data_IF_504266181460
#
_entry.id   IF_504266181460
#
_cell.length_a   1.000
_cell.length_b   1.000
_cell.length_c   1.000
_cell.angle_alpha   90.00
_cell.angle_beta   90.00
_cell.angle_gamma   90.00
#
_symmetry.space_group_name_H-M   'P 1'
#
loop_
_entity.id
_entity.type
_entity.pdbx_description
1 polymer ?
#
# COMPACT_ATOMS: atom_id res chain seq x y z
N UNK A 1 18.99 46.44 15.52
CA UNK A 1 19.09 48.11 14.78
C UNK A 1 19.51 47.58 13.57
N UNK A 2 18.34 47.60 12.90
CA UNK A 2 17.62 48.45 12.12
C UNK A 2 16.35 47.16 11.00
N UNK A 3 14.86 47.02 11.85
CA UNK A 3 13.70 46.29 11.07
C UNK A 3 12.52 47.56 11.47
N UNK A 4 12.33 48.23 10.95
CA UNK A 4 11.62 49.89 10.68
C UNK A 4 12.31 50.86 9.94
N UNK A 5 11.92 50.04 8.33
CA UNK A 5 11.59 50.83 6.85
C UNK A 5 10.86 50.04 5.53
N UNK A 6 9.89 49.62 6.29
CA UNK A 6 9.14 48.93 4.84
C UNK A 6 7.31 49.09 5.57
N UNK A 7 7.23 49.98 5.90
CA UNK A 7 5.77 50.49 6.19
C UNK A 7 5.17 51.78 6.30
N UNK A 8 5.38 52.22 4.70
CA UNK A 8 5.12 53.55 4.24
C UNK A 8 4.89 53.88 3.03
N UNK A 9 4.66 53.44 2.37
CA UNK A 9 4.28 53.61 0.49
C UNK A 9 3.29 52.62 -0.02
N UNK A 10 2.10 52.28 0.87
CA UNK A 10 0.51 52.11 0.28
C UNK A 10 -0.67 52.74 0.73
N UNK A 11 -0.56 54.11 0.60
CA UNK A 11 -1.63 55.06 0.83
C UNK A 11 -1.49 56.60 0.46
N UNK A 12 -1.59 56.28 -0.83
CA UNK A 12 -2.51 57.69 -1.98
C UNK A 12 -2.26 57.51 -3.24
N UNK A 13 -3.00 57.11 -3.28
CA UNK A 13 -4.08 56.54 -4.68
C UNK A 13 -5.21 56.63 -5.03
N UNK A 14 -6.42 57.31 -4.18
CA UNK A 14 -8.17 57.30 -4.46
C UNK A 14 -8.23 58.28 -4.44
N UNK A 15 -8.19 59.45 -4.61
CA UNK A 15 -9.36 60.64 -5.09
C UNK A 15 -8.99 61.54 -6.41
N UNK A 16 -9.46 61.01 -7.14
CA UNK A 16 -10.18 62.11 -8.46
C UNK A 16 -10.69 60.98 -9.96
N UNK A 17 -11.75 61.13 -9.73
CA UNK A 17 -12.70 61.81 -10.76
C UNK A 17 -14.52 61.30 -10.39
N UNK A 18 -14.93 61.91 -9.66
CA UNK A 18 -16.33 61.75 -9.91
C UNK A 18 -16.84 63.27 -10.89
N UNK A 19 -17.36 63.69 -11.59
CA UNK A 19 -18.18 64.53 -12.34
C UNK A 19 -17.81 64.33 -14.34
N UNK A 20 -19.08 63.06 -15.17
CA UNK A 20 -19.23 63.89 -16.33
C UNK A 20 -20.45 62.90 -16.46
N UNK A 21 -21.91 64.19 -16.33
CA UNK A 21 -22.55 64.14 -17.04
C UNK A 21 -23.61 63.38 -18.13
N UNK A 22 -24.50 62.47 -17.31
CA UNK A 22 -25.77 62.51 -18.12
C UNK A 22 -25.83 62.00 -19.68
N UNK A 23 -26.70 61.21 -20.30
CA UNK A 23 -27.35 61.18 -21.55
C UNK A 23 -27.73 59.65 -21.03
N UNK A 24 -29.05 59.72 -20.69
CA UNK A 24 -30.21 58.72 -20.61
C UNK A 24 -30.54 58.51 -21.97
N UNK A 25 -30.19 57.42 -22.32
CA UNK A 25 -30.41 56.41 -23.74
C UNK A 25 -32.01 55.25 -23.27
N UNK A 26 -33.17 55.61 -23.55
CA UNK A 26 -33.34 54.76 -23.90
C UNK A 26 -33.57 53.58 -24.65
N UNK A 27 -32.75 52.44 -24.32
CA UNK A 27 -33.31 51.24 -25.21
C UNK A 27 -34.01 51.05 -25.19
N UNK A 28 -34.61 50.89 -26.38
CA UNK A 28 -36.07 49.86 -26.43
C UNK A 28 -35.92 48.59 -26.61
N UNK A 29 -36.53 47.85 -25.72
CA UNK A 29 -36.67 46.69 -25.56
C UNK A 29 -36.83 45.81 -26.73
N UNK A 30 -36.06 45.51 -27.80
CA UNK A 30 -36.61 44.57 -28.63
C UNK A 30 -37.23 42.97 -27.96
N UNK A 31 -38.06 42.62 -28.36
CA UNK A 31 -38.89 41.04 -27.62
C UNK A 31 -37.51 40.19 -28.22
N UNK A 32 -36.92 39.67 -27.17
CA UNK A 32 -36.39 38.59 -27.31
C UNK A 32 -37.43 37.47 -26.86
N UNK A 33 -37.66 36.53 -28.15
CA UNK A 33 -38.59 35.69 -28.44
C UNK A 33 -37.70 34.32 -27.05
N UNK A 34 -38.29 34.04 -26.08
CA UNK A 34 -37.96 33.06 -25.18
C UNK A 34 -37.76 31.88 -26.28
N UNK A 35 -36.20 31.39 -25.77
CA UNK A 35 -35.57 30.12 -26.38
C UNK A 35 -36.28 28.90 -25.34
N UNK A 36 -36.89 27.94 -26.00
CA UNK A 36 -37.75 26.94 -25.32
C UNK A 36 -36.19 26.18 -23.81
N UNK A 37 -36.47 26.38 -23.07
CA UNK A 37 -35.69 25.82 -22.17
C UNK A 37 -35.36 24.54 -22.42
N UNK A 38 -33.93 24.17 -22.39
CA UNK A 38 -33.58 22.96 -22.50
C UNK A 38 -34.25 21.46 -22.18
N UNK A 39 -34.39 20.61 -22.49
CA UNK A 39 -35.04 19.23 -21.90
C UNK A 39 -34.47 19.30 -20.48
N UNK A 40 -34.81 18.69 -19.63
CA UNK A 40 -34.92 18.44 -18.03
C UNK A 40 -34.13 17.50 -18.66
N UNK A 41 -33.02 17.21 -17.54
CA UNK A 41 -32.44 15.43 -17.88
C UNK A 41 -33.36 14.53 -17.96
N UNK A 42 -33.12 13.48 -18.59
CA UNK A 42 -34.33 12.51 -18.60
C UNK A 42 -33.69 12.10 -17.08
N UNK A 43 -34.46 11.43 -16.40
CA UNK A 43 -34.01 10.61 -15.03
C UNK A 43 -33.34 9.24 -15.58
N UNK A 44 -32.37 9.24 -14.95
CA UNK A 44 -31.48 8.35 -15.36
C UNK A 44 -32.30 7.07 -14.87
N UNK A 45 -31.81 6.36 -16.14
CA UNK A 45 -32.87 4.78 -15.93
C UNK A 45 -32.42 4.27 -14.58
N UNK A 46 -32.97 3.31 -13.53
CA UNK A 46 -32.79 3.15 -12.61
C UNK A 46 -31.54 2.17 -12.52
N UNK A 47 -30.20 2.39 -12.06
CA UNK A 47 -29.29 1.80 -11.62
C UNK A 47 -29.48 0.90 -11.52
N UNK A 48 -28.83 -0.37 -12.90
CA UNK A 48 -28.69 -1.60 -11.93
C UNK A 48 -28.01 -1.92 -11.11
N UNK A 49 -28.20 -2.97 -10.05
CA UNK A 49 -27.83 -2.80 -8.26
C UNK A 49 -26.32 -3.54 -9.08
N UNK A 50 -25.29 -3.02 -8.26
CA UNK A 50 -23.60 -3.70 -8.42
C UNK A 50 -23.74 -5.76 -8.66
N UNK A 51 -23.17 -5.93 -9.37
CA UNK A 51 -23.02 -7.44 -8.79
C UNK A 51 -21.82 -8.11 -8.49
N UNK A 52 -21.48 -8.46 -7.38
CA UNK A 52 -20.23 -8.57 -6.99
C UNK A 52 -19.96 -9.82 -7.12
N UNK A 53 -20.38 -10.77 -7.83
CA UNK A 53 -19.67 -11.94 -8.46
C UNK A 53 -18.83 -11.78 -10.11
N UNK A 54 -19.51 -10.62 -10.31
CA UNK A 54 -18.57 -9.81 -11.56
C UNK A 54 -17.74 -9.18 -10.92
N UNK A 55 -18.11 -8.71 -10.10
CA UNK A 55 -16.82 -7.72 -9.08
C UNK A 55 -15.58 -8.81 -8.74
N UNK A 56 -16.49 -10.06 -8.13
CA UNK A 56 -14.87 -10.75 -8.04
C UNK A 56 -13.81 -11.01 -9.40
N UNK A 57 -14.46 -11.34 -10.55
CA UNK A 57 -13.81 -11.63 -11.61
C UNK A 57 -13.13 -10.49 -12.29
N UNK A 58 -13.49 -9.35 -11.70
CA UNK A 58 -12.54 -8.07 -12.83
C UNK A 58 -11.62 -7.62 -11.31
N UNK A 59 -11.92 -8.11 -9.73
CA UNK A 59 -10.81 -8.34 -8.38
C UNK A 59 -9.64 -9.12 -9.13
N UNK A 60 -9.74 -10.34 -9.51
CA UNK A 60 -8.86 -11.29 -10.04
C UNK A 60 -8.38 -11.46 -11.30
N UNK A 61 -8.85 -10.14 -12.16
CA UNK A 61 -7.77 -9.54 -13.15
C UNK A 61 -7.50 -8.57 -12.72
N UNK A 62 -7.79 -6.97 -12.31
CA UNK A 62 -7.22 -6.13 -11.63
C UNK A 62 -6.44 -5.63 -10.13
N UNK A 63 -6.47 -6.59 -9.16
CA UNK A 63 -6.62 -6.26 -8.22
C UNK A 63 -5.77 -7.58 -7.46
N UNK A 64 -5.94 -8.44 -7.69
CA UNK A 64 -5.49 -9.84 -6.96
C UNK A 64 -3.73 -9.83 -6.91
N UNK A 65 -2.95 -9.41 -8.01
CA UNK A 65 -1.63 -9.19 -8.16
C UNK A 65 -1.15 -8.27 -6.95
N UNK A 66 -1.99 -7.46 -6.36
CA UNK A 66 -1.42 -6.35 -5.65
C UNK A 66 -1.84 -7.01 -3.71
N UNK A 67 -3.06 -7.16 -3.84
CA UNK A 67 -4.10 -7.62 -2.82
C UNK A 67 -4.39 -8.99 -2.07
N UNK A 68 -3.52 -9.77 -3.20
CA UNK A 68 -3.62 -11.39 -3.16
C UNK A 68 -5.22 -12.20 -3.43
N UNK A 69 -5.30 -13.12 -4.39
CA UNK A 69 -6.09 -14.25 -4.91
C UNK A 69 -7.10 -13.99 -3.98
N UNK A 70 -7.21 -14.23 -2.81
CA UNK A 70 -8.04 -14.03 -1.73
C UNK A 70 -8.30 -12.28 -0.73
N UNK A 71 -7.63 -11.31 -1.45
CA UNK A 71 -7.87 -10.35 -1.21
C UNK A 71 -7.81 -10.12 0.56
N UNK A 72 -6.79 -11.31 0.51
CA UNK A 72 -6.04 -11.26 2.28
C UNK A 72 -4.84 -10.47 2.68
N UNK A 73 -4.21 -9.70 1.48
CA UNK A 73 -2.66 -9.20 0.98
C UNK A 73 -1.97 -9.71 0.41
N UNK A 74 -1.06 -8.89 -0.12
CA UNK A 74 -0.07 -9.11 -0.82
C UNK A 74 1.19 -8.05 -0.91
N UNK A 75 1.03 -7.15 -1.76
CA UNK A 75 2.10 -5.94 -1.78
C UNK A 75 0.67 -5.27 -1.13
N UNK A 76 -0.14 -4.81 -1.38
CA UNK A 76 -1.39 -4.19 -0.92
C UNK A 76 -1.75 -5.25 -0.07
N UNK A 77 -2.64 -3.86 1.09
CA UNK A 77 -2.78 -4.53 2.24
C UNK A 77 -3.78 -5.95 2.22
N UNK A 78 -4.55 -5.93 3.24
CA UNK A 78 -5.47 -6.83 3.43
C UNK A 78 -6.92 -6.12 3.22
N UNK A 79 -7.61 -6.55 2.50
CA UNK A 79 -9.30 -5.76 2.32
C UNK A 79 -10.26 -6.40 2.49
N UNK A 80 -9.86 -7.24 3.87
CA UNK A 80 -11.29 -8.04 4.94
C UNK A 80 -11.42 -6.69 5.65
N UNK A 81 -12.65 -6.66 6.21
CA UNK A 81 -13.43 -5.31 6.91
C UNK A 81 -13.12 -4.28 6.12
N UNK A 82 -12.80 -3.94 5.42
CA UNK A 82 -12.45 -2.35 4.60
C UNK A 82 -13.94 -1.70 4.51
N UNK A 83 -14.42 -2.39 4.03
CA UNK A 83 -16.19 -1.91 3.41
C UNK A 83 -16.54 -1.79 4.79
N UNK A 84 -16.57 -3.06 5.90
CA UNK A 84 -17.31 -2.31 7.04
C UNK A 84 -16.45 -0.87 7.54
N UNK A 85 -15.41 -0.69 7.71
CA UNK A 85 -15.00 0.53 7.92
C UNK A 85 -15.26 1.89 7.49
N UNK A 86 -14.89 1.58 5.76
CA UNK A 86 -14.44 2.60 5.08
C UNK A 86 -16.54 2.91 4.43
N UNK A 87 -17.33 2.03 4.58
CA UNK A 87 -18.63 1.55 3.64
C UNK A 87 -18.23 1.50 2.23
N UNK A 88 -19.16 0.54 1.12
CA UNK A 88 -18.53 0.32 -0.24
C UNK A 88 -18.28 1.26 -1.04
N UNK A 89 -19.54 2.37 -1.01
CA UNK A 89 -19.00 3.64 -1.58
C UNK A 89 -17.82 4.48 -1.68
N UNK A 90 -17.11 4.76 -0.75
CA UNK A 90 -15.80 5.34 -0.59
C UNK A 90 -14.65 4.33 -1.08
N UNK A 91 -14.76 2.82 -0.76
CA UNK A 91 -13.70 1.73 -1.43
C UNK A 91 -14.36 2.29 -2.93
N UNK A 92 -15.45 2.17 -3.52
CA UNK A 92 -15.16 2.50 -4.87
C UNK A 92 -14.76 3.72 -5.21
N UNK A 93 -15.10 4.58 -4.58
CA UNK A 93 -14.28 6.23 -4.58
C UNK A 93 -12.15 5.91 -4.38
N UNK A 94 -12.08 5.02 -3.97
CA UNK A 94 -10.71 4.77 -3.92
C UNK A 94 -10.18 4.04 -4.59
N UNK A 95 -10.73 3.11 -5.57
CA UNK A 95 -10.50 1.98 -6.70
C UNK A 95 -10.31 3.01 -8.03
N UNK A 96 -11.19 4.48 -8.08
CA UNK A 96 -11.92 5.34 -9.26
C UNK A 96 -10.29 5.99 -9.11
N UNK A 97 -9.86 6.69 -7.76
CA UNK A 97 -9.00 7.73 -8.03
C UNK A 97 -7.71 7.33 -7.20
N UNK A 98 -7.58 6.03 -6.95
CA UNK A 98 -5.96 5.44 -6.15
C UNK A 98 -5.91 6.04 -4.84
N UNK A 99 -4.48 6.21 -4.46
CA UNK A 99 -4.71 6.78 -2.90
C UNK A 99 -3.27 7.49 -3.37
N UNK A 100 -3.12 8.65 -3.31
CA UNK A 100 -1.70 9.84 -3.47
C UNK A 100 -1.00 9.26 -2.34
N UNK A 101 0.29 9.62 -3.06
CA UNK A 101 1.46 9.32 -2.49
C UNK A 101 1.41 7.73 -2.01
N UNK A 102 0.58 6.75 -2.80
CA UNK A 102 0.82 5.52 -2.64
C UNK A 102 1.32 4.60 -3.59
N UNK A 103 1.73 2.86 -3.51
CA UNK A 103 1.44 2.47 -4.79
C UNK A 103 -0.19 1.73 -5.38
N UNK A 104 -0.86 2.33 -4.56
CA UNK A 104 -2.53 2.33 -4.90
C UNK A 104 -3.09 3.22 -6.28
N UNK A 105 -2.57 2.89 -7.28
CA UNK A 105 -3.18 3.59 -8.63
C UNK A 105 -4.75 3.91 -8.92
N UNK A 106 -5.17 5.08 -9.32
CA UNK A 106 -6.59 5.16 -9.52
C UNK A 106 -6.69 4.18 -10.97
N UNK A 107 -7.80 3.70 -11.20
CA UNK A 107 -8.22 2.96 -12.13
C UNK A 107 -8.52 3.56 -13.37
N UNK A 108 -8.29 4.25 -14.74
CA UNK A 108 -8.64 4.91 -15.64
C UNK A 108 -9.24 4.14 -17.16
N UNK A 109 -9.39 2.78 -16.45
CA UNK A 109 -9.66 1.61 -17.35
C UNK A 109 -11.07 1.23 -17.07
N UNK A 110 -11.51 1.36 -15.55
CA UNK A 110 -12.90 0.16 -15.50
C UNK A 110 -14.22 1.16 -15.36
N UNK A 111 -14.75 1.09 -16.07
CA UNK A 111 -16.18 1.91 -15.45
C UNK A 111 -16.96 1.85 -14.38
N UNK A 112 -17.49 3.16 -14.22
CA UNK A 112 -17.98 2.98 -13.46
C UNK A 112 -18.99 2.26 -12.66
N UNK A 113 -19.44 1.34 -13.34
CA UNK A 113 -20.31 -0.09 -12.69
C UNK A 113 -19.09 -0.96 -12.76
N UNK A 114 -18.30 -0.96 -13.40
CA UNK A 114 -17.22 -2.09 -12.68
C UNK A 114 -16.92 -1.69 -11.49
N UNK A 115 -16.11 -0.83 -11.32
CA UNK A 115 -15.61 -0.44 -10.31
C UNK A 115 -16.62 -0.49 -8.92
N UNK A 116 -18.13 -0.14 -9.07
CA UNK A 116 -19.22 -0.15 -8.58
C UNK A 116 -18.88 -1.64 -7.94
N UNK A 117 -19.13 -2.82 -9.03
CA UNK A 117 -18.94 -4.33 -8.66
C UNK A 117 -18.12 -4.95 -7.81
N UNK A 118 -16.63 -4.38 -8.29
CA UNK A 118 -15.13 -4.52 -7.61
C UNK A 118 -15.66 -4.06 -6.03
N UNK A 119 -16.36 -3.26 -5.51
CA UNK A 119 -16.41 -2.77 -4.42
C UNK A 119 -17.50 -3.47 -3.58
N UNK A 120 -18.04 -3.80 -4.23
CA UNK A 120 -19.78 -4.82 -3.98
C UNK A 120 -19.23 -6.19 -3.32
N UNK A 121 -18.18 -6.45 -4.39
CA UNK A 121 -17.21 -7.86 -3.97
C UNK A 121 -16.86 -7.81 -2.74
N UNK A 122 -15.72 -6.52 -2.21
CA UNK A 122 -15.10 -5.79 -1.50
C UNK A 122 -15.66 -6.01 0.09
N UNK A 123 -17.41 -5.47 0.12
CA UNK A 123 -18.42 -5.81 0.52
C UNK A 123 -18.32 -6.90 1.51
N UNK A 124 -18.68 -8.28 -0.05
CA UNK A 124 -18.82 -9.31 0.49
C UNK A 124 -18.09 -9.94 1.24
N UNK A 125 -16.45 -9.80 1.43
CA UNK A 125 -15.51 -10.53 2.16
C UNK A 125 -15.98 -10.00 3.47
N UNK A 126 -16.61 -9.14 4.18
CA UNK A 126 -16.53 -9.10 5.36
C UNK A 126 -17.52 -9.76 6.11
N UNK A 127 -18.80 -10.44 5.59
CA UNK A 127 -19.43 -10.98 5.45
C UNK A 127 -19.25 -12.75 5.54
N UNK A 128 -18.15 -12.52 4.30
CA UNK A 128 -17.84 -14.40 4.63
C UNK A 128 -16.52 -15.10 6.30
N UNK A 129 -17.42 -14.98 6.96
CA UNK A 129 -16.77 -15.03 8.51
C UNK A 129 -15.91 -15.54 8.30
N UNK A 130 -15.46 -16.52 7.42
CA UNK A 130 -14.51 -18.01 7.59
C UNK A 130 -13.31 -17.99 6.93
N UNK A 131 -13.15 -16.76 5.62
CA UNK A 131 -11.73 -16.56 5.31
C UNK A 131 -10.90 -15.88 5.84
N UNK A 132 -11.13 -15.16 6.85
CA UNK A 132 -10.15 -14.56 7.58
C UNK A 132 -10.05 -15.06 9.09
N UNK A 133 -10.27 -15.71 9.30
CA UNK A 133 -10.17 -16.76 10.55
C UNK A 133 -9.00 -17.52 10.47
N UNK A 134 -7.92 -17.41 11.71
CA UNK A 134 -6.93 -18.90 11.45
C UNK A 134 -7.46 -19.62 12.15
N UNK A 135 -7.47 -20.86 11.98
CA UNK A 135 -8.05 -22.37 12.74
C UNK A 135 -7.12 -22.79 14.00
N UNK A 136 -5.82 -21.96 14.47
CA UNK A 136 -5.01 -22.42 14.77
C UNK A 136 -5.19 -22.03 16.42
N UNK A 137 -4.59 -22.56 17.82
CA UNK A 137 -4.35 -21.73 18.95
C UNK A 137 -3.15 -20.91 19.28
N UNK A 138 -3.88 -19.36 19.53
CA UNK A 138 -2.81 -18.81 18.86
C UNK A 138 -1.88 -18.34 20.63
N UNK A 139 -2.35 -19.19 21.48
CA UNK A 139 -1.70 -18.94 22.55
C UNK A 139 0.02 -20.43 22.36
N UNK A 140 -0.45 -21.74 21.69
CA UNK A 140 0.56 -22.33 21.75
C UNK A 140 1.50 -21.77 19.88
N UNK A 141 0.68 -21.04 19.38
CA UNK A 141 0.91 -19.74 18.33
C UNK A 141 2.52 -18.72 18.90
N UNK A 142 1.84 -18.20 20.23
CA UNK A 142 3.33 -17.92 21.20
C UNK A 142 4.44 -18.18 21.25
N UNK A 143 3.59 -19.34 21.87
CA UNK A 143 4.87 -20.47 22.41
C UNK A 143 6.04 -20.60 21.31
N UNK A 144 5.13 -20.93 19.72
CA UNK A 144 6.05 -21.25 18.80
C UNK A 144 7.15 -20.17 18.28
N UNK A 145 6.36 -18.85 18.41
CA UNK A 145 7.12 -17.54 17.81
C UNK A 145 8.69 -17.43 18.85
N UNK A 146 8.07 -17.50 20.11
CA UNK A 146 9.28 -17.49 21.23
C UNK A 146 10.93 -18.63 20.76
N UNK A 147 9.91 -19.45 21.09
CA UNK A 147 11.04 -20.96 20.52
C UNK A 147 11.57 -21.28 19.26
N UNK A 148 10.93 -20.86 18.11
CA UNK A 148 12.09 -20.79 17.20
C UNK A 148 12.92 -19.55 16.29
N UNK A 149 12.61 -18.77 17.53
CA UNK A 149 13.82 -17.83 16.96
C UNK A 149 13.35 -16.07 16.55
N UNK A 150 11.84 -16.07 15.92
CA UNK A 150 11.08 -15.68 15.49
C UNK A 150 11.74 -13.91 15.67
N UNK A 151 11.71 -13.71 16.96
CA UNK A 151 12.15 -12.01 17.56
C UNK A 151 14.00 -12.36 17.31
N UNK A 152 14.47 -12.57 17.38
CA UNK A 152 15.81 -12.67 16.55
C UNK A 152 15.50 -11.89 15.57
N UNK A 153 14.89 -11.55 14.61
CA UNK A 153 14.42 -10.64 12.98
C UNK A 153 13.30 -10.00 13.29
N UNK A 154 12.63 -10.21 13.83
CA UNK A 154 11.30 -9.83 13.92
C UNK A 154 10.91 -8.78 15.24
N UNK A 155 10.50 -7.34 14.87
CA UNK A 155 9.88 -6.87 16.21
C UNK A 155 8.37 -7.07 16.10
N UNK A 156 8.09 -6.68 17.47
CA UNK A 156 6.50 -7.08 18.08
C UNK A 156 6.79 -5.66 19.15
N UNK A 157 5.79 -4.70 19.31
CA UNK A 157 5.90 -3.55 20.00
C UNK A 157 6.95 -3.46 20.78
N UNK A 158 7.94 -2.93 19.83
CA UNK A 158 9.43 -2.67 20.40
C UNK A 158 10.48 -3.05 20.83
N UNK A 159 9.92 -4.66 20.86
CA UNK A 159 10.99 -5.72 21.21
C UNK A 159 11.50 -6.47 19.87
N UNK A 160 12.17 -6.90 20.32
CA UNK A 160 13.15 -7.95 19.05
C UNK A 160 13.72 -7.09 18.07
N UNK A 161 14.31 -8.45 16.86
CA UNK A 161 15.20 -7.97 15.74
C UNK A 161 14.42 -6.58 14.44
N UNK A 162 15.32 -6.34 14.16
CA UNK A 162 14.89 -5.08 12.79
C UNK A 162 15.37 -5.83 11.69
N UNK A 163 15.48 -7.00 11.53
CA UNK A 163 16.24 -7.49 10.09
C UNK A 163 15.19 -8.04 8.86
N UNK A 164 14.15 -8.36 9.78
CA UNK A 164 13.28 -8.34 9.30
C UNK A 164 11.51 -8.06 9.29
N UNK A 165 10.43 -7.81 8.93
CA UNK A 165 9.35 -6.81 9.10
C UNK A 165 8.78 -6.71 10.57
N UNK A 166 8.36 -5.71 10.88
CA UNK A 166 7.33 -5.31 12.41
C UNK A 166 6.45 -5.89 12.27
N UNK A 167 5.87 -7.14 12.92
CA UNK A 167 5.13 -7.40 13.18
C UNK A 167 3.69 -7.53 13.79
N UNK A 168 3.80 -6.08 14.68
CA UNK A 168 2.99 -5.42 15.84
C UNK A 168 1.85 -5.48 15.34
N UNK A 169 1.83 -4.82 13.85
CA UNK A 169 0.40 -5.06 12.77
C UNK A 169 0.00 -6.06 11.88
N UNK A 170 0.66 -7.28 12.13
CA UNK A 170 1.03 -7.84 10.93
C UNK A 170 -0.60 -8.65 10.64
N UNK A 171 -1.64 -9.05 11.66
CA UNK A 171 -2.47 -9.72 11.22
C UNK A 171 -3.74 -8.46 10.92
N UNK A 172 -3.61 -7.24 11.14
CA UNK A 172 -4.25 -6.26 10.49
C UNK A 172 -3.57 -5.85 8.63
N UNK A 173 -2.77 -5.75 8.66
CA UNK A 173 -2.27 -5.99 7.44
C UNK A 173 -2.30 -7.03 6.48
N UNK A 174 -2.46 -8.54 6.96
CA UNK A 174 -2.01 -9.70 6.21
C UNK A 174 -3.22 -10.97 6.43
N UNK A 175 -3.94 -11.38 5.82
CA UNK A 175 -4.96 -12.26 6.19
C UNK A 175 -3.82 -14.10 5.92
N UNK A 176 -4.34 -14.87 6.74
CA UNK A 176 -4.39 -15.83 7.36
C UNK A 176 -3.57 -17.01 6.05
N UNK A 177 -4.06 -16.80 5.13
CA UNK A 177 -3.82 -17.55 3.77
C UNK A 177 -2.46 -17.06 3.42
N UNK A 178 -1.95 -15.41 3.47
CA UNK A 178 -1.15 -14.83 3.03
C UNK A 178 0.12 -15.15 4.07
N UNK A 179 -0.11 -15.00 5.17
CA UNK A 179 0.45 -15.25 6.43
C UNK A 179 1.55 -16.92 6.30
N UNK A 180 0.72 -17.91 6.09
CA UNK A 180 1.02 -19.18 6.06
C UNK A 180 2.04 -18.77 4.54
N UNK A 181 1.36 -18.80 3.68
CA UNK A 181 2.45 -19.00 2.41
C UNK A 181 3.64 -18.23 2.96
N UNK A 182 3.60 -17.12 3.43
CA UNK A 182 4.89 -16.34 3.76
C UNK A 182 6.13 -17.33 4.65
N UNK A 183 5.36 -17.75 5.71
CA UNK A 183 5.92 -18.98 6.53
C UNK A 183 6.82 -20.22 5.58
N UNK A 184 5.64 -20.62 4.83
CA UNK A 184 6.71 -22.13 3.96
C UNK A 184 7.34 -21.17 3.15
N UNK A 185 7.17 -20.24 2.22
CA UNK A 185 7.96 -19.84 1.16
C UNK A 185 8.07 -18.55 1.75
N UNK A 186 8.97 -18.03 2.25
CA UNK A 186 9.20 -16.50 2.14
C UNK A 186 10.22 -15.53 1.22
N UNK A 187 10.31 -16.50 0.06
CA UNK A 187 11.30 -15.44 -1.26
C UNK A 187 10.04 -15.48 -2.38
N UNK A 188 9.39 -16.38 -2.35
CA UNK A 188 8.07 -16.31 -3.72
C UNK A 188 7.80 -14.97 -3.77
N UNK A 189 7.43 -14.45 -3.04
CA UNK A 189 6.70 -13.25 -3.38
C UNK A 189 7.87 -11.77 -2.93
N UNK A 190 9.60 -11.87 -2.57
CA UNK A 190 9.78 -11.15 -2.98
C UNK A 190 10.04 -10.49 -4.26
N UNK A 191 10.78 -9.46 -4.28
CA UNK A 191 11.25 -8.84 -5.70
C UNK A 191 12.14 -9.55 -7.03
N UNK A 192 11.52 -10.17 -7.90
CA UNK A 192 12.92 -11.26 -8.60
C UNK A 192 13.25 -10.62 -9.67
N UNK A 193 12.94 -9.20 -10.25
CA UNK A 193 13.85 -8.44 -11.21
C UNK A 193 13.43 -6.88 -10.18
N UNK A 194 14.50 -6.12 -10.25
CA UNK A 194 14.90 -5.16 -9.55
C UNK A 194 13.64 -4.06 -10.41
N UNK A 195 13.25 -2.67 -9.65
CA UNK A 195 12.55 -1.75 -9.47
C UNK A 195 11.58 -2.04 -11.09
N UNK A 196 10.11 -2.57 -10.51
CA UNK A 196 9.55 -2.38 -11.63
C UNK A 196 8.75 -0.54 -11.59
N UNK A 197 8.20 0.24 -12.41
CA UNK A 197 8.15 1.25 -12.26
C UNK A 197 7.57 2.09 -11.06
N UNK A 198 7.12 1.13 -10.16
CA UNK A 198 6.36 1.68 -8.88
C UNK A 198 7.13 1.43 -7.73
N UNK A 199 8.42 0.64 -8.02
CA UNK A 199 9.46 0.72 -7.15
C UNK A 199 8.57 -0.24 -6.32
N UNK A 200 8.94 -1.69 -5.87
CA UNK A 200 8.51 -2.80 -4.87
C UNK A 200 8.86 -2.02 -3.56
N UNK A 201 7.71 -1.72 -2.94
CA UNK A 201 7.63 -1.90 -1.30
C UNK A 201 8.75 -2.58 -0.52
N UNK A 202 9.06 -3.83 -1.33
CA UNK A 202 9.79 -4.66 -0.62
C UNK A 202 11.11 -4.81 -1.22
N UNK A 203 12.02 -3.76 -1.95
CA UNK A 203 13.16 -3.77 -2.65
C UNK A 203 13.83 -3.74 -1.42
N UNK A 204 13.69 -3.45 -0.12
CA UNK A 204 14.65 -3.26 0.98
C UNK A 204 14.67 -4.83 1.47
N UNK A 205 14.30 -5.68 1.22
CA UNK A 205 14.50 -7.15 1.63
C UNK A 205 15.08 -7.59 0.48
N UNK A 206 15.27 -7.10 -1.15
CA UNK A 206 16.06 -7.98 -1.95
C UNK A 206 17.41 -8.22 -1.33
N UNK A 207 17.61 -9.18 -1.42
CA UNK A 207 19.34 -9.18 -0.84
C UNK A 207 20.34 -9.40 -1.98
N UNK A 208 21.47 -8.75 -1.63
CA UNK A 208 22.53 -8.41 -2.44
C UNK A 208 23.53 -8.94 -1.98
N UNK A 209 24.73 -10.53 -2.91
CA UNK A 209 25.99 -10.70 -2.31
C UNK A 209 26.95 -9.74 -3.31
N UNK A 210 27.68 -9.50 -1.91
CA UNK A 210 28.86 -8.33 -2.35
C UNK A 210 30.36 -9.28 -2.02
N UNK A 211 30.82 -9.30 -3.17
CA UNK A 211 32.54 -9.81 -3.02
C UNK A 211 33.54 -8.84 -2.97
N UNK A 212 34.04 -8.90 -1.87
CA UNK A 212 35.69 -8.01 -2.19
C UNK A 212 36.63 -8.40 -3.17
N UNK A 213 37.73 -7.50 -3.15
CA UNK A 213 39.32 -8.03 -3.92
C UNK A 213 39.32 -9.04 -3.25
N UNK A 214 39.41 -9.06 -1.87
CA UNK A 214 40.44 -10.44 -1.62
C UNK A 214 39.40 -11.46 -1.49
N UNK A 215 38.57 -11.53 -1.92
CA UNK A 215 37.32 -12.90 -1.92
C UNK A 215 36.29 -12.69 -0.94
N UNK A 216 36.80 -11.98 0.33
CA UNK A 216 35.50 -12.06 1.04
C UNK A 216 34.13 -11.74 0.64
N UNK A 217 33.43 -12.81 1.18
CA UNK A 217 31.53 -12.18 0.59
C UNK A 217 31.01 -12.01 1.57
N UNK A 218 30.17 -10.80 1.53
CA UNK A 218 29.00 -10.40 2.73
C UNK A 218 27.76 -10.25 1.68
N UNK A 219 27.10 -11.49 2.31
CA UNK A 219 25.50 -10.82 2.19
C UNK A 219 24.61 -10.24 2.77
N UNK A 220 23.43 -9.72 2.14
CA UNK A 220 22.86 -8.64 3.31
C UNK A 220 21.44 -8.04 2.15
N UNK A 221 20.79 -7.67 2.93
CA UNK A 221 19.89 -6.56 2.36
C UNK A 221 19.95 -5.17 2.31
N UNK A 222 19.87 -4.49 1.16
CA UNK A 222 20.33 -3.11 1.12
C UNK A 222 19.74 -1.88 1.95
N UNK A 223 20.42 -1.50 2.74
CA UNK A 223 20.07 0.06 3.57
C UNK A 223 20.28 1.35 2.81
N UNK A 224 21.18 1.48 2.34
CA UNK A 224 21.54 2.84 1.31
C UNK A 224 22.30 2.25 -0.13
N UNK A 225 22.04 3.52 -1.25
CA UNK A 225 22.84 3.05 -2.25
C UNK A 225 23.02 4.33 -2.91
N UNK A 226 23.94 4.75 -3.07
CA UNK A 226 23.90 5.52 -4.72
C UNK A 226 24.90 4.95 -5.59
N UNK A 227 25.50 5.82 -6.72
CA UNK A 227 26.47 5.60 -7.38
C UNK A 227 27.75 5.02 -7.45
N UNK A 228 28.32 4.65 -5.96
CA UNK A 228 29.90 4.98 -5.45
C UNK A 228 29.77 4.39 -4.33
N UNK A 229 28.53 4.02 -4.21
CA UNK A 229 28.48 3.34 -2.44
C UNK A 229 27.25 2.65 -2.68
N UNK A 230 27.51 1.31 -1.48
CA UNK A 230 26.62 0.91 -0.93
C UNK A 230 26.82 0.04 0.47
N UNK A 231 25.57 0.26 1.11
CA UNK A 231 25.48 -0.24 2.75
C UNK A 231 24.59 -1.51 2.80
N UNK A 232 24.96 -2.58 2.96
CA UNK A 232 24.06 -3.98 3.49
C UNK A 232 24.24 -3.98 4.84
N UNK A 233 23.26 -4.62 5.43
CA UNK A 233 23.17 -4.94 6.54
C UNK A 233 22.64 -6.64 6.46
N UNK A 234 23.79 -7.66 7.42
CA UNK A 234 23.70 -8.86 7.02
C UNK A 234 22.66 -9.67 8.19
N UNK A 235 22.82 -10.97 8.25
CA UNK A 235 21.68 -11.59 8.98
C UNK A 235 21.90 -11.25 10.40
N UNK A 236 23.14 -10.79 10.72
CA UNK A 236 23.01 -10.61 12.14
C UNK A 236 22.62 -9.25 12.95
N UNK A 237 22.24 -8.36 11.24
CA UNK A 237 22.01 -6.69 11.67
C UNK A 237 23.10 -5.63 11.77
N UNK A 238 24.60 -6.38 11.03
CA UNK A 238 25.83 -5.95 10.92
C UNK A 238 25.68 -4.67 9.81
N UNK A 239 26.13 -3.78 9.55
CA UNK A 239 26.40 -2.54 8.59
C UNK A 239 27.92 -2.78 7.78
N UNK A 240 27.57 -3.51 6.41
CA UNK A 240 28.58 -3.26 6.02
C UNK A 240 28.29 -2.15 4.68
N UNK A 241 29.59 -1.24 4.78
CA UNK A 241 29.52 -0.24 3.74
C UNK A 241 30.59 -0.87 2.78
N UNK A 242 30.56 -0.31 1.67
CA UNK A 242 31.16 -0.42 0.37
C UNK A 242 31.25 0.48 -0.80
N UNK A 243 32.36 0.94 -1.16
CA UNK A 243 32.60 1.45 -2.21
C UNK A 243 32.94 0.36 -3.57
N UNK A 244 31.53 0.89 -4.83
CA UNK A 244 31.70 -0.22 -5.81
C UNK A 244 32.97 -0.45 -6.71
N UNK A 245 33.72 0.43 -6.79
CA UNK A 245 34.91 -0.04 -7.49
C UNK A 245 36.01 -0.86 -6.62
N UNK A 246 35.57 -1.10 -5.41
CA UNK A 246 36.82 -1.68 -4.67
C UNK A 246 36.12 -3.08 -4.30
N UNK A 247 34.66 -3.59 -4.93
CA UNK A 247 34.75 -4.65 -5.19
C UNK A 247 34.23 -5.41 -6.35
N UNK A 248 34.73 -6.92 -6.52
CA UNK A 248 34.99 -7.92 -6.99
C UNK A 248 33.39 -8.14 -8.21
N UNK A 249 32.48 -8.51 -6.82
CA UNK A 249 30.97 -8.50 -7.95
C UNK A 249 30.20 -7.59 -6.95
N UNK A 250 29.02 -7.28 -7.35
CA UNK A 250 27.94 -6.78 -6.72
C UNK A 250 26.68 -7.51 -7.19
N UNK A 251 25.93 -8.42 -6.75
CA UNK A 251 25.07 -9.29 -7.22
C UNK A 251 23.57 -9.27 -6.77
N UNK A 252 22.50 -8.42 -7.73
CA UNK A 252 20.98 -9.18 -6.63
C UNK A 252 21.10 -10.50 -6.48
N UNK A 253 20.06 -10.93 -5.59
CA UNK A 253 19.92 -11.91 -5.30
C UNK A 253 18.30 -12.41 -5.37
N UNK A 254 17.32 -12.39 -6.27
CA UNK A 254 16.01 -12.30 -6.75
C UNK A 254 15.47 -13.76 -5.46
N UNK A 255 14.55 -13.36 -4.67
CA UNK A 255 13.50 -14.19 -4.24
C UNK A 255 14.75 -14.95 -3.37
N UNK A 256 15.56 -14.72 -3.13
CA UNK A 256 16.22 -15.30 -1.80
C UNK A 256 16.00 -14.53 -0.69
N UNK A 257 15.89 -15.61 0.70
CA UNK A 257 15.75 -13.92 1.95
C UNK A 257 16.22 -14.73 3.05
N UNK A 258 16.59 -14.17 3.82
CA UNK A 258 17.09 -14.25 5.26
C UNK A 258 16.19 -15.17 6.52
N UNK A 259 14.63 -14.61 6.06
CA UNK A 259 13.65 -15.96 6.74
C UNK A 259 13.26 -17.20 6.42
N UNK A 260 14.18 -18.21 6.95
CA UNK A 260 14.51 -19.42 6.62
C UNK A 260 12.60 -20.17 6.16
N UNK A 261 12.11 -20.93 5.42
CA UNK A 261 11.21 -22.00 5.03
C UNK A 261 10.96 -22.42 6.05
N UNK A 262 9.60 -22.20 7.27
CA UNK A 262 9.35 -23.41 8.08
C UNK A 262 8.35 -24.32 7.67
N UNK A 263 8.23 -24.38 6.14
CA UNK A 263 7.09 -25.46 5.52
C UNK A 263 7.50 -27.17 6.37
N UNK A 264 8.76 -27.16 6.20
CA UNK A 264 9.53 -28.77 7.06
C UNK A 264 10.17 -28.52 8.57
N UNK A 265 9.99 -27.25 8.73
CA UNK A 265 10.74 -27.27 10.16
C UNK A 265 8.97 -27.12 11.45
N UNK A 266 7.91 -27.39 10.76
CA UNK A 266 6.69 -27.09 11.38
C UNK A 266 5.93 -28.01 11.02
N UNK A 267 5.25 -28.88 11.72
CA UNK A 267 4.06 -29.35 10.88
C UNK A 267 2.59 -28.41 10.88
N UNK A 268 1.99 -28.99 9.92
CA UNK A 268 0.48 -28.00 8.98
C UNK A 268 0.00 -27.50 10.30
N UNK A 269 -0.10 -28.08 11.82
CA UNK A 269 -0.98 -27.49 13.09
C UNK A 269 -0.42 -26.42 13.68
N UNK A 270 1.25 -26.53 13.66
CA UNK A 270 1.76 -25.95 14.48
C UNK A 270 1.85 -24.28 13.58
N UNK A 271 1.89 -24.68 12.39
CA UNK A 271 2.03 -23.51 11.02
C UNK A 271 0.47 -22.76 11.28
N UNK A 272 -0.73 -23.36 11.39
CA UNK A 272 -2.01 -23.07 11.71
C UNK A 272 -1.92 -21.79 13.00
N UNK A 273 -1.22 -22.62 14.39
CA UNK A 273 -1.20 -22.21 15.55
C UNK A 273 -0.70 -21.03 15.68
N UNK A 274 0.62 -20.96 14.60
CA UNK A 274 1.60 -19.66 14.50
C UNK A 274 0.73 -18.38 13.92
N UNK A 275 0.30 -18.94 12.63
CA UNK A 275 -0.65 -18.09 12.00
C UNK A 275 -1.85 -17.40 12.71
N UNK A 276 -2.87 -17.91 13.64
CA UNK A 276 -3.48 -17.65 14.82
C UNK A 276 -2.61 -16.67 15.58
N UNK A 277 -1.58 -16.76 15.95
CA UNK A 277 -0.99 -15.91 16.85
C UNK A 277 -0.90 -14.65 15.86
N UNK A 278 -0.19 -14.62 14.91
CA UNK A 278 0.09 -13.44 13.98
C UNK A 278 -1.47 -12.20 13.52
N UNK A 279 -2.10 -13.47 13.85
CA UNK A 279 -3.71 -12.84 13.25
C UNK A 279 -3.98 -11.72 14.57
N UNK A 280 -3.47 -12.32 15.70
CA UNK A 280 -3.81 -11.67 17.15
C UNK A 280 -3.24 -9.83 16.97
N UNK A 281 -2.30 -9.83 16.42
CA UNK A 281 -1.02 -8.65 16.13
C UNK A 281 -1.62 -7.67 15.52
N UNK A 282 -2.95 -6.57 16.11
CA UNK A 282 -3.42 -5.80 14.92
C UNK A 282 -3.25 -4.58 15.15
N UNK A 283 -2.81 -4.51 16.49
CA UNK A 283 -2.91 -2.83 16.88
C UNK A 283 -1.31 -2.73 17.47
N UNK A 284 -0.88 -1.81 17.58
CA UNK A 284 0.67 -1.41 18.24
C UNK A 284 0.20 -1.08 19.68
N UNK A 285 0.74 -2.54 20.79
CA UNK A 285 0.35 -2.44 22.06
C UNK A 285 1.26 -1.28 23.05
#
# INVERSE_FOLDING_TARGET
MSAIRYVRLVALVFVACALATGAFRVSQATGQEAQPAPPAPSAAAPATPPDPEQGKLLFAQNCSACHGADAGGGDGPNLHGVAAVLGVPAVQGIIRRGIEGTAMPGSTTLSEKETANIAAYIGKLDSATNAGQATGDPHKGEALYNSSGCSACHMIAGQGGSIGPDLSRIGAARGPTNLKARLQDPGANLPQVGDGPFGSRWTQYLMYRAVEKDGRVVEGVRVGEDSFTIVLKDAGGKLHGFRKPDLRSLDKEPGKSFMPSFKDALSATQLDDLVAYLMTLKSAQ
#
